data_IF_688939346998
#
_entry.id   IF_688939346998
#
_cell.length_a   1.000
_cell.length_b   1.000
_cell.length_c   1.000
_cell.angle_alpha   90.00
_cell.angle_beta   90.00
_cell.angle_gamma   90.00
#
_symmetry.space_group_name_H-M   'P 1'
#
loop_
_entity.id
_entity.type
_entity.pdbx_description
1 polymer ?
#
# COMPACT_ATOMS: atom_id res chain seq x y z
N UNK A 1 -1.39 22.99 0.83
CA UNK A 1 -2.32 23.54 0.66
C UNK A 1 -2.57 23.47 -1.08
N UNK A 2 -3.15 22.07 -1.80
CA UNK A 2 -3.26 21.89 -2.53
C UNK A 2 -4.34 22.45 -3.24
N UNK A 3 -5.46 22.92 -2.81
CA UNK A 3 -6.44 23.69 -3.06
C UNK A 3 -6.19 25.09 -3.52
N UNK A 4 -5.51 25.42 -2.70
CA UNK A 4 -4.93 27.19 -2.96
C UNK A 4 -4.17 27.17 -4.02
N UNK A 5 -3.41 26.46 -4.51
CA UNK A 5 -2.36 26.38 -5.47
C UNK A 5 -3.08 25.75 -6.83
N UNK A 6 -4.07 25.12 -6.87
CA UNK A 6 -5.79 25.32 -7.96
C UNK A 6 -5.99 26.37 -8.48
N UNK A 7 -6.88 27.00 -6.95
CA UNK A 7 -7.32 28.60 -7.24
C UNK A 7 -6.74 29.14 -7.62
N UNK A 8 -5.02 29.68 -7.50
CA UNK A 8 -3.84 30.44 -8.24
C UNK A 8 -4.17 30.10 -9.36
N UNK A 9 -3.65 29.05 -9.64
CA UNK A 9 -3.70 28.41 -11.09
C UNK A 9 -4.60 28.54 -12.40
N UNK A 10 -5.94 28.64 -11.44
CA UNK A 10 -6.79 29.04 -12.27
C UNK A 10 -7.07 30.63 -12.24
N UNK A 11 -6.93 31.21 -11.96
CA UNK A 11 -6.38 32.34 -11.45
C UNK A 11 -5.58 33.10 -13.11
N UNK A 12 -4.35 32.51 -12.74
CA UNK A 12 -3.47 33.28 -13.62
C UNK A 12 -3.11 32.54 -15.43
N UNK A 13 -3.63 30.69 -14.98
CA UNK A 13 -3.50 30.23 -16.37
C UNK A 13 -1.98 29.50 -15.95
N UNK A 14 -1.63 29.33 -14.57
CA UNK A 14 -0.30 28.72 -14.72
C UNK A 14 -0.38 26.98 -14.99
N UNK A 15 0.23 26.52 -15.01
CA UNK A 15 0.68 25.16 -14.94
C UNK A 15 1.47 24.78 -13.52
N UNK A 16 0.20 23.48 -13.36
CA UNK A 16 0.84 23.03 -11.69
C UNK A 16 1.21 21.73 -11.75
N UNK A 17 2.18 21.50 -11.21
CA UNK A 17 2.98 19.92 -10.86
C UNK A 17 2.69 19.46 -9.47
N UNK A 18 1.85 18.12 -8.91
CA UNK A 18 1.63 17.85 -8.05
C UNK A 18 3.19 16.68 -8.17
N UNK A 19 3.57 17.01 -7.22
CA UNK A 19 4.58 15.64 -6.30
C UNK A 19 3.52 14.96 -5.77
N UNK A 20 3.84 13.64 -6.20
CA UNK A 20 4.18 12.43 -5.88
C UNK A 20 4.65 11.25 -5.27
N UNK A 21 4.79 10.45 -4.30
CA UNK A 21 5.99 9.67 -3.78
C UNK A 21 5.42 8.76 -4.22
N UNK A 22 6.34 7.73 -4.94
CA UNK A 22 6.65 6.38 -6.04
C UNK A 22 5.53 6.67 -7.07
N UNK A 23 4.09 6.21 -7.03
CA UNK A 23 3.29 6.03 -7.96
C UNK A 23 1.81 6.64 -7.77
N UNK A 24 1.27 7.27 -8.39
CA UNK A 24 0.37 8.34 -7.60
C UNK A 24 -1.11 7.23 -7.85
N UNK A 25 -1.09 6.00 -8.93
CA UNK A 25 -2.48 5.45 -8.99
C UNK A 25 -2.49 3.95 -7.98
N UNK A 26 -1.20 4.09 -7.38
CA UNK A 26 -1.31 2.62 -6.20
C UNK A 26 -2.21 3.21 -4.90
N UNK A 27 -2.42 4.31 -4.60
CA UNK A 27 -2.69 4.95 -3.00
C UNK A 27 -4.21 5.46 -3.55
N UNK A 28 -5.01 4.88 -2.47
CA UNK A 28 -6.23 5.81 -3.10
C UNK A 28 -6.37 7.20 -2.64
N UNK A 29 -5.91 7.74 -1.60
CA UNK A 29 -5.22 9.21 -1.87
C UNK A 29 -4.54 9.71 -2.67
N UNK A 30 -4.47 9.12 -3.98
CA UNK A 30 -3.77 9.72 -5.11
C UNK A 30 -4.65 10.16 -6.18
N UNK A 31 -5.12 9.22 -7.08
CA UNK A 31 -6.08 10.07 -7.99
C UNK A 31 -7.43 10.42 -7.90
N UNK A 32 -8.55 10.25 -7.07
CA UNK A 32 -9.70 10.95 -7.09
C UNK A 32 -9.38 12.36 -5.89
N UNK A 33 -8.77 12.28 -4.64
CA UNK A 33 -8.13 13.62 -4.10
C UNK A 33 -7.01 14.92 -5.24
N UNK A 34 -6.42 14.34 -6.00
CA UNK A 34 -5.89 15.14 -7.17
C UNK A 34 -7.06 15.26 -8.37
N UNK A 35 -8.16 14.32 -8.55
CA UNK A 35 -9.07 15.10 -9.77
C UNK A 35 -9.80 16.30 -9.23
N UNK A 36 -10.31 15.67 -8.11
CA UNK A 36 -11.31 16.48 -7.33
C UNK A 36 -10.92 18.34 -6.79
N UNK A 37 -9.62 17.95 -6.58
CA UNK A 37 -8.81 19.32 -6.41
C UNK A 37 -8.54 20.43 -7.33
N UNK A 38 -8.47 19.28 -8.57
CA UNK A 38 -7.69 20.34 -9.50
C UNK A 38 -9.02 19.81 -10.77
N UNK A 39 -10.33 20.24 -10.16
CA UNK A 39 -11.51 19.82 -11.06
C UNK A 39 -11.35 21.02 -12.44
N UNK A 40 -11.59 21.02 -13.35
CA UNK A 40 -11.33 21.72 -14.37
C UNK A 40 -10.03 22.25 -15.28
N UNK A 41 -8.92 21.40 -14.67
CA UNK A 41 -8.33 21.40 -15.33
C UNK A 41 -7.82 20.61 -15.92
N UNK A 42 -7.08 20.51 -17.08
CA UNK A 42 -6.52 18.91 -17.99
C UNK A 42 -5.54 18.79 -17.03
N UNK A 43 -5.93 17.13 -16.82
CA UNK A 43 -4.96 16.20 -16.22
C UNK A 43 -4.53 15.58 -16.64
N UNK A 44 -2.90 14.97 -16.67
CA UNK A 44 -1.86 13.86 -17.18
C UNK A 44 -1.47 13.82 -16.19
N UNK A 45 -1.63 12.58 -16.15
CA UNK A 45 -1.07 11.46 -15.16
C UNK A 45 0.58 10.60 -15.80
N UNK A 46 1.17 11.32 -14.67
CA UNK A 46 2.68 10.79 -15.27
C UNK A 46 2.85 9.36 -14.22
N UNK A 47 2.90 8.03 -14.61
CA UNK A 47 3.11 7.23 -14.04
C UNK A 47 4.76 6.82 -13.41
N UNK A 48 4.85 6.78 -12.28
CA UNK A 48 6.52 6.78 -11.51
C UNK A 48 6.78 5.20 -10.73
N UNK A 49 7.94 4.95 -9.80
CA UNK A 49 8.34 3.24 -9.68
C UNK A 49 7.65 3.15 -8.29
N UNK A 50 6.20 2.62 -8.14
CA UNK A 50 5.73 2.16 -7.03
C UNK A 50 6.84 1.53 -5.93
N UNK A 51 6.46 1.42 -4.96
CA UNK A 51 6.84 0.75 -4.00
C UNK A 51 6.70 -1.06 -4.07
N UNK A 52 5.75 -0.98 -4.57
CA UNK A 52 4.73 -2.12 -5.19
C UNK A 52 5.59 -3.05 -6.17
N UNK A 53 6.12 -2.15 -7.01
CA UNK A 53 6.98 -2.70 -8.15
C UNK A 53 8.62 -3.34 -7.55
N UNK A 54 9.14 -2.71 -6.58
CA UNK A 54 9.94 -2.90 -5.59
C UNK A 54 9.98 -4.16 -5.14
N UNK A 55 8.81 -3.98 -4.33
CA UNK A 55 8.28 -5.41 -3.12
C UNK A 55 8.72 -6.77 -4.00
N UNK A 56 7.54 -6.51 -5.10
CA UNK A 56 7.31 -7.45 -6.51
C UNK A 56 9.11 -8.00 -6.52
N UNK A 57 9.69 -6.96 -7.30
CA UNK A 57 11.23 -7.25 -7.60
C UNK A 57 12.06 -8.09 -6.68
N UNK A 58 11.58 -7.71 -5.52
CA UNK A 58 12.65 -8.44 -4.23
C UNK A 58 12.02 -9.53 -3.87
N UNK A 59 10.75 -9.88 -4.24
CA UNK A 59 10.13 -10.89 -3.74
C UNK A 59 10.18 -12.50 -4.51
N UNK A 60 10.72 -11.74 -6.16
CA UNK A 60 10.80 -12.70 -6.61
C UNK A 60 9.49 -12.72 -7.81
N UNK A 61 7.84 -12.17 -7.59
CA UNK A 61 6.64 -12.93 -7.43
C UNK A 61 6.09 -11.55 -8.60
N UNK A 62 5.62 -12.33 -9.47
CA UNK A 62 4.88 -11.61 -10.53
C UNK A 62 3.76 -10.83 -9.94
N UNK A 63 3.23 -9.47 -10.81
CA UNK A 63 2.24 -8.35 -10.07
C UNK A 63 0.91 -8.91 -10.50
N UNK A 64 0.91 -9.45 -11.58
CA UNK A 64 -0.30 -10.50 -12.14
C UNK A 64 -0.94 -11.49 -11.03
N UNK A 65 0.52 -12.58 -10.27
CA UNK A 65 -0.47 -13.15 -8.97
C UNK A 65 -0.61 -12.74 -8.17
N UNK A 66 -0.33 -11.22 -8.19
CA UNK A 66 -0.26 -10.81 -6.63
C UNK A 66 -1.51 -9.93 -6.01
N UNK A 67 -2.53 -9.63 -5.21
CA UNK A 67 -3.26 -8.54 -4.70
C UNK A 67 -2.39 -7.06 -4.48
N UNK A 68 -2.65 -6.11 -4.63
CA UNK A 68 -2.13 -5.11 -3.70
C UNK A 68 -3.42 -4.61 -2.81
N UNK A 69 -2.84 -4.38 -1.54
CA UNK A 69 -3.69 -3.99 -0.54
C UNK A 69 -2.98 -3.23 0.02
N UNK A 70 -4.10 -2.04 0.07
CA UNK A 70 -2.99 -0.74 1.05
C UNK A 70 -4.34 -0.21 2.14
N UNK A 71 -2.99 0.14 2.95
CA UNK A 71 -3.94 0.47 4.71
C UNK A 71 -3.46 1.66 5.07
N UNK A 72 -3.61 3.01 4.62
CA UNK A 72 -3.97 4.23 4.31
C UNK A 72 -5.11 4.65 4.63
N UNK A 73 -5.46 5.00 6.13
CA UNK A 73 -6.65 4.93 6.81
C UNK A 73 -7.32 6.35 5.50
N UNK A 74 -8.57 6.30 5.72
CA UNK A 74 -9.59 7.97 5.52
C UNK A 74 -10.05 8.53 6.66
N UNK A 75 -9.31 9.13 7.36
CA UNK A 75 -9.44 10.08 8.69
C UNK A 75 -10.69 9.75 9.48
N UNK A 76 -11.93 9.64 8.74
CA UNK A 76 -12.80 10.29 9.03
C UNK A 76 -14.11 9.32 8.76
N UNK A 77 -13.96 7.86 8.37
CA UNK A 77 -14.46 6.82 8.04
C UNK A 77 -15.05 6.50 8.95
N UNK A 78 -14.89 6.21 10.77
CA UNK A 78 -15.41 5.31 11.45
C UNK A 78 -14.79 3.82 11.65
N UNK A 79 -13.58 3.75 10.71
CA UNK A 79 -12.47 2.40 10.41
C UNK A 79 -13.68 1.56 9.95
N UNK A 80 -14.60 2.16 8.74
CA UNK A 80 -15.46 1.23 7.90
C UNK A 80 -14.59 0.66 6.42
N UNK A 81 -13.21 1.01 6.18
CA UNK A 81 -12.46 1.03 5.25
C UNK A 81 -11.56 0.20 5.61
N UNK A 82 -11.17 0.14 6.79
CA UNK A 82 -10.14 -0.93 7.48
C UNK A 82 -11.13 -2.16 7.12
N UNK A 83 -12.31 -2.10 7.77
CA UNK A 83 -12.67 -3.64 7.69
C UNK A 83 -13.07 -4.42 6.28
N UNK A 84 -13.36 -3.13 5.28
CA UNK A 84 -13.33 -3.50 3.94
C UNK A 84 -12.19 -4.31 3.43
N UNK A 85 -10.83 -3.27 3.66
CA UNK A 85 -9.64 -3.71 2.87
C UNK A 85 -9.18 -5.07 3.84
N UNK A 86 -9.19 -5.00 4.94
CA UNK A 86 -8.88 -6.40 5.56
C UNK A 86 -9.94 -7.99 5.20
N UNK A 87 -11.34 -7.44 4.58
CA UNK A 87 -11.86 -8.79 4.28
C UNK A 87 -11.22 -8.57 2.39
N UNK A 88 -10.91 -7.65 1.76
CA UNK A 88 -10.17 -7.32 0.71
C UNK A 88 -9.18 -8.48 0.23
N UNK A 89 -8.43 -7.98 1.32
CA UNK A 89 -7.11 -8.99 1.83
C UNK A 89 -6.81 -10.74 1.78
N UNK A 90 -8.13 -10.96 2.60
CA UNK A 90 -8.29 -12.64 2.98
C UNK A 90 -9.06 -13.01 1.39
N UNK A 91 -9.61 -12.41 0.86
CA UNK A 91 -10.71 -12.83 -0.29
C UNK A 91 -9.17 -13.10 -1.30
N UNK A 92 -8.41 -12.11 -1.42
CA UNK A 92 -7.28 -12.28 -2.51
C UNK A 92 -6.58 -13.46 -2.06
N UNK A 93 -5.95 -13.80 -0.46
CA UNK A 93 -5.58 -14.94 -0.62
C UNK A 93 -6.04 -16.35 -0.56
N UNK A 94 -8.06 -16.07 -0.27
CA UNK A 94 -8.60 -17.38 -1.02
C UNK A 94 -8.48 -17.60 -2.11
N UNK A 95 -8.08 -16.51 -3.16
CA UNK A 95 -8.44 -16.57 -4.60
C UNK A 95 -6.94 -17.41 -5.28
N UNK A 96 -5.86 -17.51 -4.34
CA UNK A 96 -4.51 -17.83 -4.77
C UNK A 96 -3.11 -17.39 -4.95
N UNK A 97 -4.14 -15.61 -4.88
CA UNK A 97 -2.96 -14.16 -4.88
C UNK A 97 -1.68 -14.26 -3.78
N UNK A 98 -0.75 -13.75 -4.43
CA UNK A 98 0.34 -13.19 -2.81
C UNK A 98 -0.17 -11.98 -2.75
N UNK A 99 -0.18 -11.54 -1.43
CA UNK A 99 -0.02 -10.08 -1.24
C UNK A 99 1.00 -9.39 -0.82
N UNK A 100 0.38 -8.26 -1.71
CA UNK A 100 1.74 -6.56 -1.27
C UNK A 100 1.07 -5.62 -0.20
N UNK A 101 1.22 -6.10 0.78
CA UNK A 101 0.58 -4.52 1.42
C UNK A 101 1.15 -3.98 1.81
N UNK A 102 0.70 -2.82 1.48
CA UNK A 102 1.41 -1.20 1.85
C UNK A 102 0.77 -1.02 3.28
N UNK A 103 1.78 -1.08 4.36
CA UNK A 103 1.18 -0.94 5.73
C UNK A 103 0.91 1.10 6.05
N UNK A 104 0.33 0.73 7.45
CA UNK A 104 -0.26 2.14 7.51
C UNK A 104 0.07 2.42 9.17
N UNK A 105 0.02 3.41 9.77
CA UNK A 105 -0.09 3.51 11.10
C UNK A 105 -1.47 2.79 11.97
N UNK A 106 -2.60 2.43 11.55
CA UNK A 106 -3.51 1.87 11.82
C UNK A 106 -3.31 0.82 11.72
N UNK A 107 -2.92 -0.11 10.67
CA UNK A 107 -2.43 -1.30 10.64
C UNK A 107 -0.69 -1.71 9.82
N UNK A 108 -0.38 -2.40 10.97
CA UNK A 108 1.38 -2.36 10.97
C UNK A 108 1.65 -3.67 10.27
N UNK A 109 2.75 -4.54 10.03
CA UNK A 109 2.81 -5.56 9.66
C UNK A 109 2.66 -6.57 10.75
N UNK A 110 2.92 -5.76 12.29
CA UNK A 110 2.73 -6.95 13.20
C UNK A 110 1.17 -7.17 12.88
N UNK A 111 0.42 -5.94 13.12
CA UNK A 111 -1.06 -5.85 13.34
C UNK A 111 -2.18 -6.86 11.78
N UNK A 112 -1.07 -6.74 11.19
CA UNK A 112 -1.37 -7.49 9.55
C UNK A 112 -1.71 -8.92 9.84
N UNK A 113 -0.41 -8.97 10.23
CA UNK A 113 0.14 -10.87 10.78
C UNK A 113 -1.39 -11.51 11.51
N UNK A 114 -0.92 -10.46 12.81
CA UNK A 114 -2.16 -10.86 13.66
C UNK A 114 -3.88 -11.04 13.32
N UNK A 115 -4.31 -9.63 12.02
CA UNK A 115 -5.11 -10.08 11.43
C UNK A 115 -5.49 -11.70 10.51
N UNK A 116 -4.19 -12.15 9.99
CA UNK A 116 -4.80 -13.18 9.20
C UNK A 116 -4.18 -14.58 9.96
N UNK A 117 -3.57 -14.38 10.92
CA UNK A 117 -3.87 -15.69 11.84
C UNK A 117 -5.01 -15.90 12.53
N UNK A 118 -5.63 -14.67 12.77
CA UNK A 118 -6.65 -15.11 13.69
C UNK A 118 -8.38 -15.29 12.89
N UNK A 119 -7.43 -15.40 11.49
CA UNK A 119 -8.50 -16.13 10.82
C UNK A 119 -7.85 -17.28 9.85
N UNK A 120 -7.36 -17.83 10.23
CA UNK A 120 -6.82 -19.09 10.00
C UNK A 120 -5.96 -19.47 8.87
N UNK A 121 -5.19 -18.41 8.60
CA UNK A 121 -3.69 -18.22 7.76
C UNK A 121 -2.62 -19.17 8.59
N UNK A 122 -1.84 -20.23 7.48
CA UNK A 122 -0.91 -21.00 8.34
C UNK A 122 -0.08 -20.27 8.98
N UNK A 123 0.54 -20.23 10.68
CA UNK A 123 1.41 -20.05 11.45
C UNK A 123 2.88 -19.98 10.36
N UNK A 124 3.56 -20.39 9.52
CA UNK A 124 4.53 -20.81 9.18
C UNK A 124 4.62 -20.47 7.41
N UNK A 125 3.50 -19.64 7.64
CA UNK A 125 3.56 -18.80 5.78
C UNK A 125 4.27 -17.60 5.52
N UNK A 126 4.91 -17.76 4.45
CA UNK A 126 6.04 -17.24 4.38
C UNK A 126 5.93 -15.75 4.11
N UNK A 127 6.48 -15.02 4.78
CA UNK A 127 6.38 -13.64 5.15
C UNK A 127 7.25 -12.65 4.58
N UNK A 128 7.59 -11.36 4.19
CA UNK A 128 8.73 -10.44 3.68
C UNK A 128 8.19 -9.04 4.05
N UNK A 129 9.13 -8.61 4.68
CA UNK A 129 8.94 -7.26 5.78
C UNK A 129 9.93 -6.37 4.82
N UNK A 130 9.65 -5.35 4.00
CA UNK A 130 10.51 -4.11 3.60
C UNK A 130 10.57 -3.21 4.43
N UNK A 131 11.50 -2.47 5.32
CA UNK A 131 11.39 -1.01 5.92
C UNK A 131 12.16 -0.48 5.10
N UNK A 132 11.64 0.58 4.89
CA UNK A 132 12.13 2.23 3.87
C UNK A 132 12.73 1.92 2.59
N UNK A 133 11.63 0.83 1.76
CA UNK A 133 11.98 0.48 0.77
C UNK A 133 12.61 1.83 -0.16
N UNK A 134 14.10 1.15 -1.07
CA UNK A 134 14.65 2.07 -2.04
C UNK A 134 15.16 3.50 -1.29
N UNK A 135 15.04 3.47 0.53
CA UNK A 135 15.91 4.40 1.08
C UNK A 135 17.39 4.13 1.23
N UNK A 136 18.09 4.84 1.94
CA UNK A 136 19.77 4.51 2.17
C UNK A 136 19.29 3.09 3.64
N UNK A 137 18.83 3.68 4.26
CA UNK A 137 18.20 2.39 5.69
C UNK A 137 17.24 1.28 5.27
N UNK A 138 17.40 1.25 3.88
CA UNK A 138 16.48 -0.08 3.56
C UNK A 138 16.50 -1.19 4.18
N UNK A 139 15.74 -2.12 5.17
CA UNK A 139 15.75 -3.40 5.59
C UNK A 139 14.99 -4.07 5.31
N UNK A 140 15.37 -6.02 4.65
CA UNK A 140 14.27 -6.65 4.64
C UNK A 140 14.67 -7.65 5.52
N UNK A 141 13.13 -8.14 6.08
CA UNK A 141 13.18 -9.11 7.09
C UNK A 141 12.47 -10.24 6.29
N UNK A 142 12.67 -11.86 6.31
CA UNK A 142 12.01 -12.60 5.54
C UNK A 142 11.70 -13.57 6.74
N UNK A 143 10.95 -14.01 7.12
CA UNK A 143 10.68 -15.06 8.34
C UNK A 143 8.79 -15.61 8.55
N UNK A 144 8.55 -16.54 9.05
CA UNK A 144 7.25 -17.05 9.06
C UNK A 144 5.77 -15.95 9.51
N UNK A 145 4.71 -15.84 9.26
CA UNK A 145 3.63 -15.32 9.52
C UNK A 145 3.80 -14.91 11.36
N UNK A 146 3.83 -16.29 11.75
CA UNK A 146 4.02 -15.86 13.27
C UNK A 146 4.79 -15.22 13.88
N UNK A 147 6.23 -14.94 13.08
CA UNK A 147 7.35 -14.35 13.87
C UNK A 147 7.15 -12.67 13.36
N UNK A 148 6.29 -12.21 12.22
CA UNK A 148 5.95 -11.02 12.44
C UNK A 148 5.05 -10.46 13.18
N UNK A 149 4.18 -11.13 13.95
CA UNK A 149 3.15 -11.06 14.46
C UNK A 149 3.66 -10.31 16.22
N UNK A 150 4.79 -11.32 16.38
CA UNK A 150 5.48 -11.10 17.48
C UNK A 150 6.82 -9.80 17.67
N UNK A 151 7.25 -9.60 16.26
CA UNK A 151 8.04 -8.47 16.52
C UNK A 151 7.31 -6.92 15.89
N UNK A 152 8.02 -6.20 15.84
CA UNK A 152 8.13 -4.67 15.80
C UNK A 152 8.62 -4.09 14.29
N UNK A 153 7.79 -3.33 13.24
CA UNK A 153 8.33 -2.82 11.88
C UNK A 153 8.29 -1.34 12.20
N UNK A 154 8.83 -0.51 11.39
CA UNK A 154 8.80 1.08 10.97
C UNK A 154 7.43 0.42 10.25
N UNK A 155 6.51 1.93 10.43
CA UNK A 155 5.16 1.99 9.61
C UNK A 155 5.62 2.77 8.57
N UNK A 156 6.48 2.82 7.39
CA UNK A 156 6.61 3.08 6.33
C UNK A 156 7.81 1.79 6.24
N UNK A 157 6.54 0.53 5.36
CA UNK A 157 6.89 -0.85 5.22
C UNK A 157 5.61 -1.03 4.02
N UNK A 158 6.47 -2.14 3.79
CA UNK A 158 5.79 -3.08 2.36
C UNK A 158 6.18 -4.92 3.13
N UNK A 159 4.50 -4.79 3.01
CA UNK A 159 4.84 -6.60 3.54
C UNK A 159 4.34 -7.26 2.62
N UNK A 160 5.29 -8.38 2.32
CA UNK A 160 4.45 -9.63 1.03
C UNK A 160 4.22 -10.65 1.92
N UNK A 161 2.72 -11.21 1.42
CA UNK A 161 2.36 -12.62 2.18
C UNK A 161 2.24 -13.58 1.16
N UNK A 162 3.33 -14.78 0.98
CA UNK A 162 3.57 -15.21 -0.39
C UNK A 162 2.54 -16.54 0.08
N UNK A 163 1.67 -16.54 -0.89
CA UNK A 163 0.57 -17.49 -1.14
C UNK A 163 1.21 -18.78 -1.65
N UNK A 164 1.09 -20.20 -1.47
CA UNK A 164 1.90 -21.20 -1.93
C UNK A 164 1.26 -21.51 -2.83
N UNK A 165 1.54 -21.76 -4.55
CA UNK A 165 1.24 -22.41 -5.74
C UNK A 165 0.40 -23.79 -5.01
N UNK A 166 -0.52 -24.22 -5.56
CA UNK A 166 -1.15 -25.60 -5.61
C UNK A 166 0.04 -26.53 -6.62
#
# INVERSE_FOLDING_TARGET
MPKLAALEAQKNGDTVVVLKTGDPLVAPAGLDGITSTFNGFEVEIIPGISSVQLAAAKAGISLYDAAIITYHPLPHDGGKDLRKKRRRMLDALSWGLHLIVLTGVRQMPNATARCLLDRGIAPDSRVMVIENPACPDEKITSCSLADVSSQRFGWFSVMVVFNKPD
#
